data_IF_099570645438
#
_entry.id   IF_099570645438
#
_cell.length_a   1.000
_cell.length_b   1.000
_cell.length_c   1.000
_cell.angle_alpha   90.00
_cell.angle_beta   90.00
_cell.angle_gamma   90.00
#
_symmetry.space_group_name_H-M   'P 1'
#
loop_
_entity.id
_entity.type
_entity.pdbx_description
1 polymer ?
#
# COMPACT_ATOMS: atom_id res chain seq x y z
N UNK A 1 -9.44 -17.50 -20.23
CA UNK A 1 -10.27 -15.90 -19.92
C UNK A 1 -10.48 -15.66 -21.53
N UNK A 2 -11.73 -15.72 -21.87
CA UNK A 2 -11.86 -14.83 -22.81
C UNK A 2 -11.15 -13.35 -23.23
N UNK A 3 -10.56 -12.82 -24.77
CA UNK A 3 -9.63 -11.82 -24.85
C UNK A 3 -10.80 -10.59 -24.06
N UNK A 4 -11.90 -10.06 -24.40
CA UNK A 4 -12.47 -9.16 -24.33
C UNK A 4 -13.26 -8.79 -22.79
N UNK A 5 -13.06 -10.19 -22.00
CA UNK A 5 -13.61 -9.98 -20.46
C UNK A 5 -12.11 -10.10 -19.78
N UNK A 6 -10.87 -10.05 -20.60
CA UNK A 6 -9.35 -9.67 -20.14
C UNK A 6 -9.64 -8.13 -19.80
N UNK A 7 -10.32 -7.31 -21.81
CA UNK A 7 -9.88 -6.17 -21.41
C UNK A 7 -10.87 -5.93 -20.54
N UNK A 8 -12.09 -5.83 -20.40
CA UNK A 8 -12.89 -5.04 -18.94
C UNK A 8 -12.46 -5.38 -17.44
N UNK A 9 -11.65 -6.34 -17.02
CA UNK A 9 -11.08 -6.30 -15.58
C UNK A 9 -9.58 -6.10 -15.83
N UNK A 10 -8.64 -5.47 -16.55
CA UNK A 10 -7.85 -4.60 -16.95
C UNK A 10 -8.23 -3.70 -16.67
N UNK A 11 -9.24 -2.66 -17.24
CA UNK A 11 -9.85 -1.51 -16.98
C UNK A 11 -10.34 -1.63 -15.42
N UNK A 12 -11.41 -2.49 -15.37
CA UNK A 12 -11.53 -2.50 -13.61
C UNK A 12 -10.39 -2.05 -12.56
N UNK A 13 -8.87 -3.05 -12.94
CA UNK A 13 -8.17 -2.85 -11.79
C UNK A 13 -7.38 -1.78 -12.67
N UNK A 14 -7.36 -0.65 -13.57
CA UNK A 14 -6.86 0.16 -13.58
C UNK A 14 -7.53 1.34 -12.82
N UNK A 15 -8.47 1.61 -13.37
CA UNK A 15 -8.89 2.16 -12.70
C UNK A 15 -9.27 2.52 -10.83
N UNK A 16 -9.23 1.02 -10.65
CA UNK A 16 -9.49 0.85 -8.85
C UNK A 16 -8.01 1.53 -8.54
N UNK A 17 -7.17 1.31 -8.88
CA UNK A 17 -6.03 2.01 -8.54
C UNK A 17 -5.41 3.31 -8.84
N UNK A 18 -5.80 3.47 -10.30
CA UNK A 18 -6.19 5.28 -10.32
C UNK A 18 -6.73 6.11 -9.22
N UNK A 19 -7.70 5.46 -8.77
CA UNK A 19 -8.70 5.95 -7.80
C UNK A 19 -7.66 6.40 -6.72
N UNK A 20 -6.75 5.20 -6.34
CA UNK A 20 -6.26 5.62 -4.86
C UNK A 20 -4.89 6.27 -5.19
N UNK A 21 -4.25 6.32 -6.46
CA UNK A 21 -3.22 6.90 -6.73
C UNK A 21 -3.02 8.93 -6.87
N UNK A 22 -4.42 8.97 -7.50
CA UNK A 22 -4.84 10.14 -7.70
C UNK A 22 -4.81 11.24 -6.53
N UNK A 23 -5.05 10.61 -4.91
CA UNK A 23 -4.46 11.63 -3.53
C UNK A 23 -3.99 10.91 -2.47
N UNK A 24 -3.25 9.35 -2.67
CA UNK A 24 -2.79 9.31 -1.47
C UNK A 24 -1.95 9.76 -1.21
N UNK A 25 -0.94 9.87 -2.30
CA UNK A 25 0.83 10.15 -2.33
C UNK A 25 0.66 11.79 -2.13
N UNK A 26 -0.12 12.76 -2.39
CA UNK A 26 -0.63 13.58 -2.68
C UNK A 26 -1.16 14.33 -1.27
N UNK A 27 -1.92 13.66 -0.33
CA UNK A 27 -2.76 14.11 0.89
C UNK A 27 -1.96 15.00 1.91
N UNK A 28 -0.75 14.68 2.51
CA UNK A 28 0.33 15.01 3.00
C UNK A 28 0.26 16.29 3.03
N UNK A 29 0.39 16.74 1.18
CA UNK A 29 0.91 17.49 0.82
C UNK A 29 -0.19 19.34 0.87
N UNK A 30 -1.22 18.68 0.46
CA UNK A 30 -2.72 18.85 0.45
C UNK A 30 -2.95 19.29 1.84
N UNK A 31 -2.80 18.76 2.94
CA UNK A 31 -3.57 18.59 4.69
C UNK A 31 -2.64 19.68 4.93
N UNK A 32 -1.17 19.85 4.65
CA UNK A 32 -0.46 21.09 4.88
C UNK A 32 -0.83 22.48 4.41
N UNK A 33 -1.07 22.30 2.84
CA UNK A 33 -0.84 23.61 1.99
C UNK A 33 -2.44 23.97 2.39
N UNK A 34 -3.85 23.51 2.51
CA UNK A 34 -4.99 23.64 2.34
C UNK A 34 -5.78 23.74 3.72
N UNK A 35 -5.26 22.77 4.71
CA UNK A 35 -5.87 22.66 6.29
C UNK A 35 -4.84 23.33 6.92
N UNK A 36 -3.39 23.46 6.77
CA UNK A 36 -2.64 23.88 7.46
C UNK A 36 -2.67 22.91 8.65
N UNK A 37 -2.58 21.61 8.52
CA UNK A 37 -2.29 20.40 9.25
C UNK A 37 -0.52 20.05 9.69
N UNK A 38 -1.25 19.43 11.01
CA UNK A 38 0.28 19.08 12.09
C UNK A 38 0.77 18.37 11.11
N UNK A 39 1.95 17.41 11.53
CA UNK A 39 2.80 16.59 11.27
C UNK A 39 1.15 15.26 11.90
N UNK A 40 0.81 15.68 13.65
CA UNK A 40 0.12 14.65 13.98
C UNK A 40 -1.43 14.30 13.17
N UNK A 41 -1.18 15.27 12.41
CA UNK A 41 -2.88 15.70 11.79
C UNK A 41 -3.00 14.77 10.65
N UNK A 42 -1.28 14.52 9.68
CA UNK A 42 -1.25 14.17 8.94
C UNK A 42 -0.94 12.67 9.13
N UNK A 43 -0.37 12.38 10.33
CA UNK A 43 -0.11 10.90 10.39
C UNK A 43 -1.83 10.28 10.64
N UNK A 44 -2.40 10.56 11.85
CA UNK A 44 -3.89 10.51 11.48
C UNK A 44 -4.46 10.66 10.61
N UNK A 45 -4.82 10.92 9.74
CA UNK A 45 -5.57 11.11 8.32
C UNK A 45 -4.90 9.37 7.89
N UNK A 46 -3.62 9.73 7.45
CA UNK A 46 -2.70 8.32 6.98
C UNK A 46 -3.28 6.79 7.57
N UNK A 47 -3.62 7.21 8.99
CA UNK A 47 -4.02 5.86 9.72
C UNK A 47 -5.59 5.20 9.13
N UNK A 48 -6.12 6.32 9.33
CA UNK A 48 -7.53 5.63 9.02
C UNK A 48 -7.68 4.75 7.86
N UNK A 49 -6.21 4.58 6.67
CA UNK A 49 -6.65 3.48 5.93
C UNK A 49 -5.87 2.26 6.53
N UNK A 50 -5.24 2.67 7.45
CA UNK A 50 -4.54 1.34 8.23
C UNK A 50 -5.70 0.71 9.02
N UNK A 51 -6.78 1.87 9.65
CA UNK A 51 -7.65 0.60 10.11
C UNK A 51 -8.69 0.78 9.78
N UNK A 52 -9.24 0.71 8.71
CA UNK A 52 -10.39 0.22 7.66
C UNK A 52 -9.27 -1.17 6.93
N UNK A 53 -7.74 -1.25 6.88
CA UNK A 53 -7.42 -2.24 6.04
C UNK A 53 -7.60 -3.50 7.11
N UNK A 54 -7.74 -3.26 8.70
CA UNK A 54 -8.09 -3.97 9.65
C UNK A 54 -9.07 -4.74 9.61
N UNK A 55 -10.51 -2.92 9.38
CA UNK A 55 -11.35 -3.54 10.06
C UNK A 55 -12.66 -4.06 8.75
N UNK A 56 -12.84 -3.12 7.79
CA UNK A 56 -13.33 -3.76 6.25
C UNK A 56 -13.32 -4.62 5.99
N UNK A 57 -12.51 -5.99 5.48
CA UNK A 57 -12.53 -7.04 5.10
C UNK A 57 -13.65 -8.14 5.81
N UNK A 58 -14.08 -8.15 7.11
CA UNK A 58 -14.62 -8.89 8.07
C UNK A 58 -16.40 -8.40 7.74
N UNK A 59 -16.50 -7.46 7.38
CA UNK A 59 -17.94 -6.73 7.36
C UNK A 59 -18.20 -7.31 5.93
N UNK A 60 -17.67 -6.38 4.91
CA UNK A 60 -17.76 -6.21 3.56
C UNK A 60 -17.30 -7.61 2.57
N UNK A 61 -16.62 -8.61 3.33
CA UNK A 61 -16.58 -10.27 2.67
C UNK A 61 -17.65 -10.95 3.17
N UNK A 62 -18.07 -10.37 4.90
CA UNK A 62 -19.44 -11.39 4.82
C UNK A 62 -20.19 -11.50 3.55
N UNK A 63 -20.63 -9.72 3.41
CA UNK A 63 -22.12 -8.98 2.76
C UNK A 63 -21.31 -9.93 1.20
N UNK A 64 -20.48 -9.81 0.90
CA UNK A 64 -20.16 -9.83 -0.89
C UNK A 64 -20.35 -11.99 -0.86
N UNK A 65 -19.69 -12.25 -0.07
CA UNK A 65 -19.72 -14.21 0.18
C UNK A 65 -21.19 -14.69 0.19
N UNK A 66 -22.00 -13.66 1.18
CA UNK A 66 -23.70 -14.09 1.17
C UNK A 66 -24.42 -13.96 0.59
N UNK A 67 -24.68 -12.37 0.20
CA UNK A 67 -25.91 -11.71 0.11
C UNK A 67 -25.82 -11.21 -1.15
N UNK A 68 -24.93 -10.77 -1.70
CA UNK A 68 -24.77 -9.96 -2.72
C UNK A 68 -23.65 -10.20 -3.97
N UNK A 69 -23.99 -10.11 -5.02
CA UNK A 69 -22.71 -10.34 -6.07
C UNK A 69 -21.52 -9.08 -5.65
N UNK A 70 -20.26 -9.25 -6.02
CA UNK A 70 -19.22 -8.88 -5.49
C UNK A 70 -19.09 -7.62 -6.47
N UNK A 71 -19.36 -7.71 -7.71
CA UNK A 71 -19.35 -6.43 -8.13
C UNK A 71 -20.58 -5.82 -8.90
N UNK A 72 -21.80 -5.81 -7.72
CA UNK A 72 -22.66 -5.02 -7.46
C UNK A 72 -22.13 -4.24 -5.97
N UNK A 73 -21.61 -5.24 -4.62
CA UNK A 73 -21.04 -4.51 -3.59
C UNK A 73 -20.02 -3.54 -4.03
N UNK A 74 -18.89 -3.81 -5.14
CA UNK A 74 -18.15 -3.12 -5.43
C UNK A 74 -18.46 -1.52 -5.68
N UNK A 75 -19.69 -1.56 -6.97
CA UNK A 75 -20.26 -0.52 -7.29
C UNK A 75 -20.58 0.35 -6.45
N UNK A 76 -21.59 -0.17 -5.56
CA UNK A 76 -22.52 0.44 -4.31
C UNK A 76 -21.21 1.47 -3.58
N UNK A 77 -19.93 0.84 -2.88
CA UNK A 77 -19.27 1.11 -2.51
C UNK A 77 -18.15 2.56 -3.51
N UNK A 78 -17.85 2.47 -4.43
CA UNK A 78 -17.30 3.17 -5.31
C UNK A 78 -17.67 4.75 -5.28
N UNK A 79 -19.49 4.18 -5.57
CA UNK A 79 -20.31 5.53 -5.70
C UNK A 79 -19.71 6.41 -4.36
N UNK A 80 -20.27 5.17 -3.53
CA UNK A 80 -20.33 6.15 -1.69
C UNK A 80 -18.80 6.60 -1.50
N UNK A 81 -18.10 5.79 -1.76
CA UNK A 81 -16.47 6.16 -1.91
C UNK A 81 -16.28 7.46 -2.89
N UNK A 82 -17.14 7.85 -4.03
CA UNK A 82 -16.72 9.02 -4.64
C UNK A 82 -17.28 10.29 -4.18
N UNK A 83 -18.68 10.14 -3.43
CA UNK A 83 -19.36 11.14 -2.67
C UNK A 83 -18.27 11.46 -1.59
N UNK A 84 -17.90 10.32 -1.03
CA UNK A 84 -16.76 11.07 0.23
C UNK A 84 -15.81 11.76 -0.35
N UNK A 85 -14.81 11.36 -1.37
CA UNK A 85 -13.67 12.08 -1.81
C UNK A 85 -14.11 13.57 -2.16
N UNK A 86 -15.52 13.67 -2.90
CA UNK A 86 -15.71 14.88 -3.09
C UNK A 86 -16.37 15.48 -2.18
N UNK A 87 -16.75 15.23 -1.18
CA UNK A 87 -16.92 15.85 0.32
C UNK A 87 -15.58 16.47 1.07
N UNK A 88 -14.45 15.31 0.62
CA UNK A 88 -12.51 15.60 1.42
C UNK A 88 -12.28 16.42 0.50
N UNK A 89 -12.94 16.74 -0.52
CA UNK A 89 -12.32 17.83 -1.44
C UNK A 89 -13.00 19.06 -1.11
N UNK A 90 -13.86 19.32 -0.39
CA UNK A 90 -14.16 20.71 0.22
C UNK A 90 -14.31 21.07 1.59
N UNK A 91 -13.67 20.15 2.39
CA UNK A 91 -13.17 20.18 3.81
C UNK A 91 -12.30 21.17 3.97
N UNK A 92 -12.45 21.96 4.75
CA UNK A 92 -11.33 22.98 5.54
C UNK A 92 -10.80 22.75 6.78
N UNK A 93 -11.80 22.08 7.81
CA UNK A 93 -11.10 21.48 8.83
C UNK A 93 -10.55 19.99 9.19
N UNK A 94 -9.36 19.81 9.57
CA UNK A 94 -8.86 18.73 10.12
C UNK A 94 -9.80 17.37 10.68
N UNK A 95 -10.59 18.29 11.81
CA UNK A 95 -11.40 17.25 12.59
C UNK A 95 -12.38 16.60 11.39
N UNK A 96 -13.18 17.17 10.66
CA UNK A 96 -13.77 16.48 9.45
C UNK A 96 -13.24 15.96 8.62
N UNK A 97 -12.29 16.45 8.12
CA UNK A 97 -11.23 15.60 7.07
C UNK A 97 -10.96 14.60 7.47
N UNK A 98 -10.47 14.23 9.03
CA UNK A 98 -10.16 12.79 8.82
C UNK A 98 -11.32 11.57 9.28
N UNK A 99 -12.49 12.19 9.94
CA UNK A 99 -13.27 11.40 9.64
C UNK A 99 -14.50 11.19 8.39
N UNK A 100 -14.27 12.06 7.52
CA UNK A 100 -14.81 12.23 6.16
C UNK A 100 -13.70 10.61 5.23
N UNK A 101 -12.44 11.08 5.36
CA UNK A 101 -11.17 10.04 5.11
C UNK A 101 -11.38 8.41 5.96
N UNK A 102 -11.86 8.40 7.09
CA UNK A 102 -11.86 7.28 8.01
C UNK A 102 -13.05 6.46 7.04
N UNK A 103 -14.28 7.15 6.80
CA UNK A 103 -15.88 6.77 6.31
C UNK A 103 -15.00 6.11 4.68
N UNK A 104 -14.37 7.08 4.03
CA UNK A 104 -13.87 6.91 2.73
C UNK A 104 -13.34 5.49 2.90
N UNK A 105 -11.99 5.34 3.91
CA UNK A 105 -11.44 4.01 3.43
C UNK A 105 -12.06 2.97 4.21
N UNK A 106 -13.33 3.19 4.69
CA UNK A 106 -14.07 1.69 5.03
C UNK A 106 -14.43 1.61 3.99
N UNK A 107 -15.41 2.05 3.52
CA UNK A 107 -15.72 2.50 2.02
C UNK A 107 -15.02 1.25 0.82
N UNK A 108 -13.46 1.84 0.87
CA UNK A 108 -12.58 1.65 -0.60
C UNK A 108 -11.63 0.20 0.27
N UNK A 109 -11.47 0.15 0.89
CA UNK A 109 -10.37 -0.67 1.59
C UNK A 109 -10.64 -2.51 0.92
N UNK A 110 -12.24 -2.96 1.30
CA UNK A 110 -12.61 -3.80 0.90
C UNK A 110 -12.92 -4.31 -0.54
N UNK A 111 -13.27 -2.90 -1.90
CA UNK A 111 -12.99 -2.85 -2.87
C UNK A 111 -11.98 -3.71 -3.49
N UNK A 112 -10.69 -3.53 -3.10
CA UNK A 112 -9.21 -4.07 -3.45
C UNK A 112 -9.58 -5.52 -3.84
N UNK A 113 -10.49 -6.27 -2.72
CA UNK A 113 -10.18 -8.14 -2.09
C UNK A 113 -11.42 -7.85 -3.36
N UNK A 114 -12.53 -7.66 -3.48
CA UNK A 114 -13.97 -7.31 -4.10
C UNK A 114 -13.16 -7.66 -5.80
N UNK A 115 -12.16 -6.65 -5.88
CA UNK A 115 -11.75 -6.62 -7.64
C UNK A 115 -10.99 -7.41 -8.09
N UNK A 116 -10.29 -8.01 -6.92
CA UNK A 116 -9.79 -9.55 -7.13
C UNK A 116 -10.35 -10.66 -6.95
N UNK A 117 -11.32 -10.73 -6.48
CA UNK A 117 -12.20 -11.50 -6.57
C UNK A 117 -13.50 -12.06 -7.88
N UNK A 118 -13.75 -10.50 -8.23
CA UNK A 118 -14.46 -10.28 -8.99
C UNK A 118 -13.29 -11.55 -10.68
N UNK A 119 -12.17 -10.55 -11.04
CA UNK A 119 -10.88 -11.34 -10.95
C UNK A 119 -11.26 -13.16 -11.52
N UNK A 120 -10.06 -12.71 -10.54
CA UNK A 120 -10.54 -14.44 -9.95
C UNK A 120 -11.52 -15.32 -10.39
N UNK A 121 -12.67 -15.21 -10.55
CA UNK A 121 -14.11 -16.33 -10.95
C UNK A 121 -14.09 -15.85 -12.36
N UNK A 122 -13.59 -14.87 -13.60
CA UNK A 122 -13.55 -15.20 -14.67
C UNK A 122 -12.10 -15.59 -15.22
N UNK A 123 -11.20 -16.59 -14.48
CA UNK A 123 -9.85 -17.19 -14.97
C UNK A 123 -10.24 -18.76 -14.81
N UNK A 124 -10.01 -19.30 -15.53
CA UNK A 124 -9.45 -20.81 -15.80
C UNK A 124 -8.20 -21.20 -15.41
N UNK A 125 -7.07 -19.88 -15.57
CA UNK A 125 -5.60 -20.39 -14.76
C UNK A 125 -5.42 -18.85 -14.33
N UNK A 126 -5.71 -19.12 -12.98
CA UNK A 126 -5.43 -17.58 -12.06
C UNK A 126 -4.02 -17.14 -12.12
N UNK A 127 -2.88 -18.24 -11.96
CA UNK A 127 -1.47 -17.95 -12.16
C UNK A 127 -1.01 -17.56 -13.06
N UNK A 128 -1.61 -18.05 -14.07
CA UNK A 128 -0.76 -17.15 -15.44
C UNK A 128 -1.54 -15.60 -15.89
N UNK A 129 -3.07 -15.42 -15.69
CA UNK A 129 -3.72 -14.80 -15.94
C UNK A 129 -4.22 -13.79 -15.30
N UNK A 130 -4.39 -13.60 -13.71
CA UNK A 130 -4.03 -12.64 -12.92
C UNK A 130 -3.02 -11.81 -13.44
N UNK A 131 -1.79 -11.71 -12.86
CA UNK A 131 -0.73 -10.98 -13.23
C UNK A 131 -0.71 -9.93 -14.44
N UNK A 132 -1.28 -10.43 -15.66
CA UNK A 132 -2.05 -9.81 -16.94
C UNK A 132 -2.78 -8.97 -16.40
N UNK A 133 -3.83 -9.21 -15.62
CA UNK A 133 -4.98 -8.18 -15.59
C UNK A 133 -4.46 -7.29 -14.32
N UNK A 134 -4.25 -7.69 -13.06
CA UNK A 134 -3.28 -6.87 -12.08
C UNK A 134 -2.31 -6.02 -12.15
N UNK A 135 -1.31 -5.68 -13.35
CA UNK A 135 -0.70 -5.17 -13.78
C UNK A 135 -1.07 -3.39 -14.32
N UNK A 136 -2.67 -3.99 -15.23
CA UNK A 136 -3.27 -2.43 -15.47
C UNK A 136 -3.26 -1.53 -13.97
N UNK A 137 -3.14 -2.17 -12.86
CA UNK A 137 -3.46 -1.65 -11.25
C UNK A 137 -2.21 -0.48 -11.41
N UNK A 138 -1.05 -1.06 -11.81
CA UNK A 138 0.14 -0.54 -11.41
C UNK A 138 -0.38 0.80 -12.82
N UNK A 139 -0.37 0.18 -13.44
CA UNK A 139 -0.09 1.38 -15.07
C UNK A 139 -1.87 2.70 -14.83
N UNK A 140 -2.69 2.08 -13.73
CA UNK A 140 -3.88 2.85 -13.14
C UNK A 140 -2.70 3.89 -12.25
N UNK A 141 -2.01 3.47 -11.14
CA UNK A 141 -1.63 4.33 -10.57
C UNK A 141 -0.65 5.36 -11.39
N UNK A 142 0.49 4.85 -11.92
CA UNK A 142 1.34 5.74 -13.01
C UNK A 142 0.99 6.88 -13.61
N UNK A 143 -0.18 6.52 -13.75
CA UNK A 143 -1.44 7.48 -15.26
C UNK A 143 -1.82 8.35 -14.16
N UNK A 144 -2.15 8.23 -12.69
CA UNK A 144 -2.97 9.00 -12.19
C UNK A 144 -1.96 9.96 -11.48
N UNK A 145 -0.48 9.48 -11.40
CA UNK A 145 1.09 10.72 -11.23
C UNK A 145 0.93 11.40 -11.99
N UNK A 146 0.96 11.01 -13.24
CA UNK A 146 1.29 11.76 -14.70
C UNK A 146 0.39 12.94 -14.81
N UNK A 147 -1.34 12.10 -15.02
CA UNK A 147 -2.26 13.48 -14.94
C UNK A 147 -2.00 14.20 -13.29
N UNK A 148 -1.79 14.46 -12.14
CA UNK A 148 -1.71 15.40 -11.36
C UNK A 148 -0.87 16.36 -11.60
N UNK A 149 0.29 15.64 -12.39
CA UNK A 149 1.79 16.14 -12.72
C UNK A 149 1.53 17.38 -14.17
N UNK A 150 0.75 16.66 -14.81
CA UNK A 150 0.33 17.65 -16.26
C UNK A 150 -0.90 18.79 -16.16
N UNK A 151 -1.85 18.30 -14.73
CA UNK A 151 -2.59 19.01 -14.34
C UNK A 151 -2.20 20.38 -13.68
N UNK A 152 -1.22 20.41 -13.24
CA UNK A 152 -0.33 21.30 -11.80
C UNK A 152 -1.54 20.99 -10.84
N UNK A 153 -2.13 19.84 -10.40
CA UNK A 153 -3.32 20.33 -9.49
C UNK A 153 -2.84 19.36 -8.16
N UNK A 154 -1.01 19.56 -8.14
CA UNK A 154 -0.55 18.80 -7.16
C UNK A 154 -1.13 18.84 -5.66
N UNK A 155 -0.81 20.49 -5.20
CA UNK A 155 -1.02 20.84 -3.58
C UNK A 155 -2.62 21.40 -3.84
N UNK A 156 -2.82 21.04 -4.32
CA UNK A 156 -4.78 21.58 -4.61
C UNK A 156 -5.53 20.27 -3.62
N UNK A 157 -7.22 20.65 -3.98
CA UNK A 157 -8.02 19.70 -3.45
C UNK A 157 -8.65 19.47 -4.38
N UNK A 158 -7.96 19.76 -6.25
CA UNK A 158 -8.22 18.79 -6.85
C UNK A 158 -8.13 17.27 -7.20
N UNK A 159 -6.88 16.81 -6.64
CA UNK A 159 -6.76 15.36 -6.43
C UNK A 159 -7.67 14.66 -6.08
N UNK A 160 -8.17 15.05 -5.29
CA UNK A 160 -9.67 14.63 -4.76
C UNK A 160 -10.76 14.46 -5.03
N UNK A 161 -10.73 15.71 -5.89
CA UNK A 161 -12.02 15.49 -6.78
C UNK A 161 -11.95 14.84 -8.17
N UNK A 162 -10.29 14.94 -8.53
CA UNK A 162 -10.12 13.63 -9.77
C UNK A 162 -10.51 12.16 -9.55
N UNK A 163 -9.84 11.90 -8.12
CA UNK A 163 -10.24 10.45 -7.38
C UNK A 163 -11.83 10.17 -7.56
N UNK A 164 -12.46 11.27 -6.80
CA UNK A 164 -14.10 11.65 -6.78
C UNK A 164 -14.48 10.70 -8.42
N UNK A 165 -14.47 11.81 -9.01
CA UNK A 165 -14.84 11.39 -10.15
C UNK A 165 -14.52 9.86 -11.16
N UNK A 166 -13.19 9.33 -10.88
CA UNK A 166 -13.23 8.02 -11.34
C UNK A 166 -13.48 6.95 -10.50
N UNK A 167 -13.79 7.20 -9.18
CA UNK A 167 -14.38 6.17 -8.55
C UNK A 167 -15.87 6.72 -8.59
N UNK A 168 -16.34 7.49 -8.72
CA UNK A 168 -17.95 7.08 -9.24
C UNK A 168 -17.85 6.69 -10.43
N UNK A 169 -17.13 6.63 -11.93
CA UNK A 169 -17.28 6.01 -13.07
C UNK A 169 -16.92 4.78 -12.70
N UNK A 170 -15.79 4.05 -11.88
CA UNK A 170 -15.39 2.74 -12.16
C UNK A 170 -16.90 2.18 -11.05
N UNK A 171 -17.08 3.08 -10.12
CA UNK A 171 -18.72 2.22 -9.21
C UNK A 171 -20.05 1.93 -10.43
N UNK A 172 -20.06 2.76 -11.38
CA UNK A 172 -21.42 2.94 -12.42
C UNK A 172 -20.52 1.53 -13.10
N UNK A 173 -19.09 1.81 -13.56
CA UNK A 173 -18.55 0.71 -14.75
C UNK A 173 -18.53 -0.91 -13.69
N UNK A 174 -18.71 -1.19 -12.79
CA UNK A 174 -18.78 -2.18 -11.97
C UNK A 174 -19.98 -3.00 -12.67
N UNK A 175 -21.35 -2.11 -12.62
CA UNK A 175 -22.51 -2.89 -12.69
C UNK A 175 -22.39 -3.37 -14.29
N UNK A 176 -21.69 -3.61 -14.84
CA UNK A 176 -22.05 -4.20 -16.48
C UNK A 176 -19.97 -4.98 -16.62
N UNK A 177 -19.46 -5.30 -15.07
CA UNK A 177 -18.35 -6.61 -14.83
C UNK A 177 -19.32 -7.46 -14.50
N UNK A 178 -18.74 -8.80 -15.26
CA UNK A 178 -19.26 -10.17 -15.12
C UNK A 178 -20.03 -10.32 -13.63
N UNK A 179 -21.11 -11.28 -14.09
CA UNK A 179 -21.81 -11.69 -12.36
C UNK A 179 -20.53 -12.47 -11.92
N UNK A 180 -21.13 -12.04 -10.49
CA UNK A 180 -20.03 -12.60 -10.07
C UNK A 180 -20.51 -12.84 -8.08
N UNK A 181 -21.91 -14.15 -8.38
CA UNK A 181 -22.59 -14.37 -7.49
C UNK A 181 -21.97 -14.70 -5.80
N UNK A 182 -22.79 -14.64 -4.69
CA UNK A 182 -22.20 -14.84 -3.91
C UNK A 182 -21.88 -16.53 -4.11
N UNK A 183 -20.98 -16.79 -3.42
CA UNK A 183 -20.81 -19.08 -3.26
C UNK A 183 -21.19 -18.50 -1.60
N UNK A 184 -22.08 -19.46 -1.56
CA UNK A 184 -22.78 -19.92 -0.77
C UNK A 184 -22.59 -21.36 0.11
N UNK A 185 -21.38 -21.28 0.28
CA UNK A 185 -20.31 -22.59 1.51
C UNK A 185 -19.83 -21.68 2.36
N UNK A 186 -20.11 -22.60 3.26
CA UNK A 186 -19.32 -22.05 5.16
C UNK A 186 -19.46 -21.01 5.43
N UNK A 187 -19.85 -20.10 6.70
CA UNK A 187 -19.39 -18.64 7.25
C UNK A 187 -17.94 -18.83 7.28
N UNK A 188 -17.27 -17.67 6.57
CA UNK A 188 -16.19 -17.58 7.12
C UNK A 188 -16.58 -16.75 8.50
N UNK A 189 -15.38 -17.57 9.04
CA UNK A 189 -15.42 -16.85 10.74
C UNK A 189 -14.81 -16.20 10.82
N UNK A 190 -14.61 -15.24 11.82
CA UNK A 190 -14.00 -14.00 12.48
C UNK A 190 -12.61 -14.74 12.39
N UNK A 191 -12.11 -15.43 12.94
CA UNK A 191 -10.95 -16.26 12.94
C UNK A 191 -10.58 -16.77 11.87
N UNK A 192 -11.25 -17.23 10.68
CA UNK A 192 -10.28 -17.36 9.39
C UNK A 192 -10.10 -16.29 8.61
N UNK A 193 -10.73 -15.15 9.02
CA UNK A 193 -10.44 -13.68 8.11
C UNK A 193 -9.15 -13.16 8.67
N UNK A 194 -9.14 -13.32 10.58
CA UNK A 194 -8.25 -12.95 10.99
C UNK A 194 -6.98 -13.56 10.74
N UNK A 195 -6.62 -14.86 9.88
CA UNK A 195 -5.96 -15.71 9.53
C UNK A 195 -5.20 -16.42 11.03
N UNK A 196 -6.18 -16.34 11.96
CA UNK A 196 -5.78 -17.38 13.42
C UNK A 196 -4.90 -18.48 13.29
N UNK A 197 -5.59 -19.53 12.45
CA UNK A 197 -5.16 -20.69 11.91
C UNK A 197 -3.29 -20.90 10.97
N UNK A 198 -3.71 -19.15 10.76
CA UNK A 198 -2.04 -18.94 10.40
C UNK A 198 -0.66 -18.61 11.73
N UNK A 199 -1.24 -18.76 12.57
CA UNK A 199 -0.69 -18.31 13.91
C UNK A 199 0.40 -19.59 14.38
N UNK A 200 0.81 -20.47 13.72
CA UNK A 200 1.07 -22.01 13.70
C UNK A 200 2.27 -21.36 13.09
N UNK A 201 2.87 -20.66 12.25
CA UNK A 201 3.72 -20.28 11.93
C UNK A 201 4.87 -19.46 12.55
N UNK A 202 4.14 -18.87 14.10
CA UNK A 202 4.95 -18.37 14.58
C UNK A 202 5.81 -19.47 15.63
N UNK A 203 5.21 -20.64 15.85
CA UNK A 203 6.82 -22.00 16.27
C UNK A 203 7.63 -21.76 15.05
N UNK A 204 8.07 -21.22 14.31
CA UNK A 204 9.36 -21.18 12.95
C UNK A 204 9.88 -19.55 13.66
N UNK A 205 10.85 -20.19 14.36
CA UNK A 205 11.71 -18.73 14.80
C UNK A 205 12.13 -17.89 13.66
N UNK A 206 12.71 -18.56 12.43
CA UNK A 206 13.04 -17.46 11.47
C UNK A 206 11.49 -16.94 10.82
N UNK A 207 10.60 -17.74 10.33
CA UNK A 207 9.11 -16.63 10.01
C UNK A 207 8.86 -15.79 11.08
N UNK A 208 8.81 -15.93 12.28
CA UNK A 208 8.48 -14.58 13.84
C UNK A 208 9.75 -13.74 13.50
N UNK A 209 10.59 -14.12 14.06
CA UNK A 209 11.32 -12.32 13.16
C UNK A 209 11.38 -11.92 11.95
N UNK A 210 11.05 -12.54 11.12
CA UNK A 210 10.68 -11.75 9.69
C UNK A 210 9.52 -10.87 9.99
N UNK A 211 8.44 -11.72 10.36
CA UNK A 211 6.76 -11.28 11.00
C UNK A 211 7.29 -9.85 11.79
N UNK A 212 8.11 -9.60 12.85
CA UNK A 212 8.64 -8.93 13.44
C UNK A 212 9.03 -7.40 12.74
N UNK A 213 10.23 -8.21 11.90
CA UNK A 213 10.80 -6.85 11.23
C UNK A 213 9.88 -6.21 10.54
N UNK A 214 8.88 -6.72 9.54
CA UNK A 214 8.16 -6.71 8.79
C UNK A 214 7.17 -5.56 9.44
N UNK A 215 6.53 -5.68 10.65
CA UNK A 215 5.99 -4.16 11.59
C UNK A 215 6.85 -3.28 11.43
N UNK A 216 7.82 -3.58 11.88
CA UNK A 216 8.96 -2.29 12.20
C UNK A 216 9.53 -1.94 10.91
N UNK A 217 9.64 -1.92 9.35
CA UNK A 217 10.37 -2.24 8.28
C UNK A 217 8.68 -1.24 7.77
N UNK A 218 6.96 -1.32 8.00
CA UNK A 218 6.12 -0.80 7.93
C UNK A 218 6.67 0.49 8.43
N UNK A 219 7.24 0.93 9.73
CA UNK A 219 7.50 2.29 10.08
C UNK A 219 8.36 3.48 9.32
N UNK A 220 9.31 3.18 8.60
CA UNK A 220 9.98 3.71 7.31
C UNK A 220 9.22 3.39 6.35
N UNK A 221 8.21 2.44 5.67
CA UNK A 221 7.02 3.03 4.66
C UNK A 221 6.49 3.95 4.97
N UNK A 222 5.60 4.13 6.08
CA UNK A 222 4.72 5.48 6.79
C UNK A 222 5.18 6.74 6.48
N UNK A 223 6.62 7.04 6.49
CA UNK A 223 7.13 8.03 6.49
C UNK A 223 7.58 8.81 5.18
N UNK A 224 7.96 7.58 3.95
CA UNK A 224 7.58 7.99 2.67
C UNK A 224 6.18 8.12 2.41
N UNK A 225 5.36 7.56 2.55
CA UNK A 225 3.74 7.63 2.13
C UNK A 225 3.39 8.83 2.56
N UNK A 226 3.23 9.15 3.79
CA UNK A 226 2.72 10.27 4.65
C UNK A 226 3.74 11.55 4.02
N UNK A 227 5.23 12.07 4.00
CA UNK A 227 5.59 13.05 3.75
C UNK A 227 6.46 12.97 2.95
N UNK A 228 7.10 11.78 2.04
CA UNK A 228 8.04 12.36 1.04
C UNK A 228 7.11 13.46 -0.38
N UNK A 229 6.59 13.37 -0.32
CA UNK A 229 5.57 14.13 -1.64
C UNK A 229 5.62 15.39 -0.82
N UNK A 230 5.37 15.95 0.27
CA UNK A 230 5.69 17.14 0.92
C UNK A 230 7.35 17.46 1.15
N UNK A 231 7.89 16.54 2.02
CA UNK A 231 9.32 17.09 1.67
C UNK A 231 10.17 17.39 -0.21
N UNK A 232 9.82 16.57 -0.92
CA UNK A 232 10.14 17.03 -1.89
C UNK A 232 9.93 18.27 -2.45
N UNK A 233 8.12 18.31 -2.51
CA UNK A 233 7.69 19.70 -2.98
C UNK A 233 8.15 21.00 -1.84
N UNK A 234 8.45 20.82 -0.90
CA UNK A 234 8.87 21.89 0.37
C UNK A 234 10.56 22.16 0.09
N UNK A 235 11.41 21.22 -0.78
CA UNK A 235 12.60 21.20 -1.70
C UNK A 235 12.89 21.75 -2.64
N UNK A 236 11.73 22.43 -3.34
CA UNK A 236 11.43 22.89 -4.61
C UNK A 236 11.72 22.03 -5.68
N UNK A 237 11.21 20.69 -5.38
CA UNK A 237 10.81 19.82 -6.83
C UNK A 237 9.51 20.41 -6.90
N UNK A 238 9.50 20.66 -8.20
CA UNK A 238 8.30 21.01 -9.29
C UNK A 238 7.97 19.88 -9.58
N UNK A 239 6.64 19.35 -9.82
CA UNK A 239 5.88 18.05 -10.16
C UNK A 239 6.40 17.09 -9.73
N UNK A 240 6.31 16.93 -8.15
CA UNK A 240 7.29 15.59 -6.99
C UNK A 240 6.45 14.60 -7.48
N UNK A 241 5.00 14.68 -7.54
CA UNK A 241 4.03 13.43 -7.33
C UNK A 241 4.47 12.79 -9.09
N UNK A 242 4.83 13.91 -9.91
CA UNK A 242 5.00 13.06 -11.77
C UNK A 242 6.45 12.50 -11.61
N UNK A 243 6.91 13.34 -10.77
CA UNK A 243 9.24 12.66 -10.59
C UNK A 243 8.93 11.34 -9.48
N UNK A 244 7.85 11.04 -8.59
CA UNK A 244 7.74 9.83 -7.46
C UNK A 244 7.02 8.62 -8.44
N UNK A 245 6.10 9.35 -9.66
CA UNK A 245 5.77 7.75 -10.39
C UNK A 245 7.29 7.35 -11.12
N UNK A 246 8.68 7.68 -11.00
CA UNK A 246 9.73 6.51 -11.15
C UNK A 246 9.96 5.78 -10.36
N UNK A 247 9.43 5.85 -9.23
CA UNK A 247 9.45 4.69 -7.79
C UNK A 247 8.37 3.69 -8.09
N UNK A 248 7.09 3.73 -8.58
CA UNK A 248 6.40 3.25 -9.48
C UNK A 248 7.10 1.87 -10.37
N UNK A 249 7.52 2.88 -11.08
CA UNK A 249 8.11 1.88 -12.18
C UNK A 249 8.97 1.35 -12.23
N UNK A 250 10.21 1.81 -11.54
CA UNK A 250 11.15 0.94 -10.56
C UNK A 250 10.55 -0.49 -9.85
N UNK A 251 9.18 -0.47 -9.07
CA UNK A 251 8.75 -1.55 -8.61
C UNK A 251 7.95 -2.08 -9.79
N UNK A 252 7.30 -1.55 -11.26
CA UNK A 252 6.81 -2.87 -11.65
C UNK A 252 8.40 -3.28 -12.51
N UNK A 253 9.38 -2.88 -12.65
CA UNK A 253 10.62 -3.71 -13.30
C UNK A 253 11.44 -4.79 -12.27
N UNK A 254 11.44 -4.00 -11.03
CA UNK A 254 11.98 -5.53 -10.37
C UNK A 254 11.04 -6.09 -9.89
N UNK A 255 9.88 -6.17 -9.66
CA UNK A 255 8.36 -7.25 -9.46
C UNK A 255 8.80 -8.34 -10.31
N UNK A 256 9.05 -8.05 -12.00
CA UNK A 256 9.57 -9.02 -12.60
C UNK A 256 10.93 -9.88 -12.62
N UNK A 257 11.51 -9.40 -12.00
CA UNK A 257 12.88 -10.16 -11.41
C UNK A 257 12.61 -10.92 -10.04
N UNK A 258 12.08 -10.75 -8.91
CA UNK A 258 11.83 -10.69 -7.79
C UNK A 258 11.77 -12.67 -8.43
N UNK A 259 11.08 -13.42 -8.97
CA UNK A 259 10.75 -14.87 -9.04
C UNK A 259 11.81 -15.29 -9.30
N UNK A 260 13.21 -14.57 -10.61
CA UNK A 260 14.30 -15.55 -10.25
C UNK A 260 15.24 -15.33 -9.97
N UNK A 261 15.12 -14.05 -9.24
CA UNK A 261 16.30 -13.89 -7.84
C UNK A 261 15.90 -14.45 -6.95
N UNK A 262 14.81 -14.48 -5.98
CA UNK A 262 14.25 -15.04 -5.05
C UNK A 262 15.05 -16.39 -4.93
N UNK A 263 14.64 -17.65 -6.00
CA UNK A 263 15.45 -18.46 -6.09
C UNK A 263 16.81 -18.80 -6.30
N UNK A 264 17.53 -17.48 -6.59
CA UNK A 264 18.83 -18.03 -7.14
C UNK A 264 19.77 -17.12 -5.98
N UNK A 265 19.26 -16.23 -4.92
CA UNK A 265 20.31 -15.85 -3.74
C UNK A 265 19.67 -15.81 -2.69
N UNK A 266 18.12 -16.36 -2.63
CA UNK A 266 17.74 -16.70 -1.53
C UNK A 266 16.45 -15.49 -0.50
N UNK A 267 15.94 -16.07 0.07
CA UNK A 267 14.94 -14.89 1.09
C UNK A 267 15.99 -13.98 1.91
N UNK A 268 16.65 -14.65 2.47
CA UNK A 268 17.32 -13.90 3.48
C UNK A 268 18.37 -12.78 2.75
N UNK A 269 18.74 -13.17 1.72
CA UNK A 269 19.56 -11.88 1.06
C UNK A 269 19.00 -10.65 0.68
N UNK A 270 17.53 -11.45 -0.37
CA UNK A 270 16.51 -10.11 -0.62
C UNK A 270 16.14 -9.41 0.18
N UNK A 271 15.72 -9.84 1.78
CA UNK A 271 15.06 -9.05 2.88
C UNK A 271 16.31 -8.04 3.35
N UNK A 272 17.74 -8.62 3.38
CA UNK A 272 18.94 -7.34 3.56
C UNK A 272 19.10 -6.47 2.40
N UNK A 273 18.80 -6.95 0.84
CA UNK A 273 18.94 -5.89 -0.09
C UNK A 273 17.82 -4.77 0.39
N UNK A 274 16.37 -5.34 0.33
CA UNK A 274 15.62 -4.32 0.83
C UNK A 274 15.68 -3.50 1.89
N UNK A 275 15.70 -4.29 3.06
CA UNK A 275 16.70 -3.39 4.32
C UNK A 275 17.11 -2.12 4.20
N UNK A 276 18.75 -2.67 3.51
CA UNK A 276 20.13 -1.69 2.85
C UNK A 276 19.19 -0.62 2.05
N UNK A 277 18.61 -1.08 0.89
CA UNK A 277 18.13 0.03 0.65
C UNK A 277 17.21 0.99 0.71
N UNK A 278 15.94 0.70 1.86
CA UNK A 278 15.46 1.96 2.83
C UNK A 278 16.77 2.43 3.38
N UNK A 279 17.48 2.21 4.40
CA UNK A 279 18.47 3.14 4.77
C UNK A 279 18.92 4.23 3.54
N UNK A 280 19.49 3.65 3.08
CA UNK A 280 20.23 4.28 1.63
C UNK A 280 19.18 5.26 1.05
N UNK A 281 18.09 4.96 1.20
CA UNK A 281 16.95 5.94 0.94
C UNK A 281 16.57 7.38 1.55
N UNK A 282 16.70 6.72 3.39
CA UNK A 282 16.70 7.82 3.70
C UNK A 282 17.97 8.88 3.90
N UNK A 283 18.63 8.25 3.63
CA UNK A 283 20.06 8.83 3.35
C UNK A 283 20.21 9.72 2.52
N UNK A 284 19.84 9.47 1.49
CA UNK A 284 19.51 10.28 0.22
C UNK A 284 18.86 11.11 -0.22
N UNK A 285 17.67 10.96 0.90
CA UNK A 285 16.56 11.99 1.23
C UNK A 285 16.89 13.40 2.15
N UNK A 286 17.63 12.64 3.41
CA UNK A 286 18.55 13.72 4.20
C UNK A 286 19.36 14.48 3.68
N UNK A 287 20.29 14.24 2.79
CA UNK A 287 21.26 14.97 2.68
C UNK A 287 21.05 15.64 0.74
N UNK A 288 19.72 14.90 0.17
CA UNK A 288 19.36 15.15 -1.07
C UNK A 288 18.68 17.08 -0.97
N UNK A 289 18.85 17.30 -1.66
CA UNK A 289 18.62 18.87 -2.50
C UNK A 289 18.71 19.34 -4.06
N UNK A 290 17.79 20.80 -4.28
CA UNK A 290 17.97 20.89 -5.27
C UNK A 290 19.08 21.85 -6.31
N UNK A 291 19.95 21.43 -5.34
CA UNK A 291 21.46 21.68 -6.11
C UNK A 291 22.17 20.84 -5.98
N UNK A 292 23.31 21.32 -6.01
CA UNK A 292 24.48 20.02 -5.99
C UNK A 292 23.73 18.26 -5.91
N UNK A 293 23.15 18.14 -5.03
CA UNK A 293 23.15 16.82 -4.39
C UNK A 293 21.46 16.56 -5.31
N UNK A 294 21.19 16.86 -5.97
CA UNK A 294 19.85 16.48 -6.76
C UNK A 294 19.24 15.35 -7.13
N UNK A 295 20.62 14.29 -7.50
CA UNK A 295 20.75 13.38 -7.64
C UNK A 295 20.56 12.21 -6.68
N UNK A 296 20.39 12.45 -5.39
CA UNK A 296 20.37 11.78 -4.49
C UNK A 296 18.88 11.76 -4.31
N UNK A 297 17.85 12.95 -4.35
CA UNK A 297 16.48 12.62 -4.54
C UNK A 297 15.93 12.07 -5.65
N UNK A 298 16.50 11.88 -6.60
CA UNK A 298 16.02 11.45 -7.81
C UNK A 298 16.58 9.62 -7.34
N UNK A 299 17.37 9.28 -6.51
CA UNK A 299 17.90 7.90 -5.94
C UNK A 299 16.82 7.98 -5.25
N UNK A 300 16.70 7.91 -4.32
CA UNK A 300 15.52 8.02 -2.99
C UNK A 300 14.33 7.79 -3.65
N UNK A 301 14.29 8.62 -4.83
CA UNK A 301 12.31 7.61 -5.11
C UNK A 301 12.42 6.60 -6.50
N UNK A 302 13.59 6.15 -7.06
CA UNK A 302 14.01 5.32 -7.86
C UNK A 302 14.31 4.03 -6.87
N UNK A 303 14.65 4.06 -5.65
CA UNK A 303 14.66 3.24 -5.12
C UNK A 303 13.49 2.41 -4.07
N UNK A 304 12.32 3.23 -4.65
CA UNK A 304 11.16 3.03 -4.23
C UNK A 304 10.80 1.12 -4.45
N UNK A 305 11.01 0.61 -6.16
CA UNK A 305 10.99 -0.98 -5.93
C UNK A 305 11.73 -1.72 -5.47
N UNK A 306 13.23 -1.29 -5.38
CA UNK A 306 14.19 -2.16 -4.00
C UNK A 306 13.68 -2.28 -3.17
N UNK A 307 13.08 -1.56 -2.22
CA UNK A 307 13.10 -1.14 -0.69
C UNK A 307 11.89 -2.19 -0.34
N UNK A 308 10.83 -2.16 -1.55
CA UNK A 308 9.10 -2.64 -1.63
C UNK A 308 9.17 -4.35 -2.44
N UNK A 309 9.63 -4.33 -3.34
CA UNK A 309 9.91 -5.75 -3.55
C UNK A 309 10.87 -6.42 -3.29
N UNK A 310 11.58 -6.33 -2.55
CA UNK A 310 12.84 -7.18 -2.23
C UNK A 310 12.60 -7.34 -0.25
N UNK A 311 11.57 -6.89 -0.27
CA UNK A 311 11.07 -7.21 1.66
C UNK A 311 9.32 -7.37 1.18
N UNK A 312 8.69 -6.58 0.93
CA UNK A 312 7.30 -7.05 0.78
C UNK A 312 6.52 -8.12 -0.26
N UNK A 313 7.37 -7.52 -1.43
CA UNK A 313 6.81 -9.24 -2.27
C UNK A 313 8.09 -10.27 -2.10
N UNK A 314 8.94 -10.28 -1.26
CA UNK A 314 9.58 -11.03 -1.41
C UNK A 314 9.13 -11.95 0.28
N UNK A 315 8.35 -10.92 0.97
CA UNK A 315 7.50 -11.34 2.49
C UNK A 315 6.63 -12.26 2.24
N UNK A 316 5.67 -12.24 1.05
CA UNK A 316 4.61 -12.66 0.75
C UNK A 316 5.08 -13.99 0.07
N UNK A 317 6.04 -14.15 -0.63
CA UNK A 317 6.37 -15.48 -1.28
C UNK A 317 6.78 -16.60 -0.19
N UNK A 318 7.73 -15.36 0.61
CA UNK A 318 8.32 -16.26 1.79
C UNK A 318 6.84 -17.06 2.52
N UNK A 319 5.94 -16.62 2.79
CA UNK A 319 4.77 -16.56 3.33
C UNK A 319 4.02 -17.89 2.83
N UNK A 320 3.74 -17.96 1.74
CA UNK A 320 3.31 -18.52 1.07
C UNK A 320 4.33 -20.42 0.55
N UNK A 321 5.49 -19.76 0.73
CA UNK A 321 6.40 -21.04 0.85
C UNK A 321 6.33 -22.21 2.14
N UNK A 322 6.27 -20.89 3.19
CA UNK A 322 6.38 -21.46 4.96
C UNK A 322 4.50 -22.11 5.24
N UNK A 323 3.81 -21.75 4.15
CA UNK A 323 2.35 -22.79 4.56
C UNK A 323 2.34 -23.57 3.94
N UNK A 324 1.42 -24.55 4.34
CA UNK A 324 0.58 -25.74 3.35
C UNK A 324 -0.74 -24.91 2.84
N UNK A 325 -1.49 -25.71 2.16
CA UNK A 325 -2.56 -25.45 1.28
C UNK A 325 -3.48 -24.77 2.15
N UNK A 326 -3.80 -25.22 3.12
CA UNK A 326 -4.77 -25.25 4.18
C UNK A 326 -4.81 -24.15 4.86
N UNK A 327 -3.42 -23.76 5.16
CA UNK A 327 -3.31 -22.00 5.83
C UNK A 327 -3.11 -20.74 5.11
N UNK A 328 -2.62 -21.43 3.81
CA UNK A 328 -2.20 -20.43 2.82
C UNK A 328 -2.27 -19.09 2.73
N UNK A 329 -3.68 -18.94 2.13
CA UNK A 329 -4.92 -17.60 2.40
C UNK A 329 -4.98 -16.76 3.63
N UNK A 330 -4.90 -17.60 5.13
CA UNK A 330 -4.96 -17.19 6.01
C UNK A 330 -3.50 -16.49 6.34
N UNK A 331 -2.85 -16.77 6.23
CA UNK A 331 -1.45 -16.33 6.48
C UNK A 331 -1.23 -15.12 5.67
N UNK A 332 -1.15 -15.49 4.27
CA UNK A 332 -1.14 -14.11 3.26
C UNK A 332 -1.83 -13.05 4.15
N UNK A 333 -3.89 -13.22 4.28
CA UNK A 333 -4.61 -12.30 5.41
C UNK A 333 -3.98 -11.77 6.59
N UNK A 334 -3.03 -13.04 7.43
CA UNK A 334 -2.35 -12.31 8.86
C UNK A 334 -1.21 -11.21 7.85
N UNK A 335 -0.42 -11.72 7.07
CA UNK A 335 0.70 -10.79 6.74
C UNK A 335 0.37 -9.52 6.09
N UNK A 336 -0.90 -9.54 5.54
CA UNK A 336 -1.40 -8.42 5.19
C UNK A 336 -1.90 -7.41 6.06
N UNK A 337 -2.42 -8.22 6.99
CA UNK A 337 -2.88 -7.68 8.60
C UNK A 337 -1.97 -6.57 9.40
N UNK A 338 -0.98 -7.62 9.29
CA UNK A 338 0.20 -6.92 10.42
C UNK A 338 0.98 -6.00 9.33
N UNK A 339 1.21 -5.76 8.15
CA UNK A 339 1.73 -4.83 7.87
C UNK A 339 1.06 -3.93 7.59
N UNK A 340 0.13 -3.58 6.64
CA UNK A 340 -1.12 -2.75 5.85
C UNK A 340 -1.79 -2.16 7.00
N UNK A 341 -2.10 -3.49 7.91
CA UNK A 341 -2.93 -2.38 9.07
C UNK A 341 -2.51 -2.70 10.14
N UNK A 342 -1.60 -3.37 11.06
CA UNK A 342 -1.27 -2.83 12.35
C UNK A 342 -0.01 -2.06 12.64
N UNK A 343 1.30 -2.22 11.55
CA UNK A 343 2.71 -2.08 10.99
C UNK A 343 2.61 -0.29 10.16
N UNK A 344 1.23 -0.51 9.72
CA UNK A 344 0.62 1.01 9.09
C UNK A 344 0.71 2.07 10.01
N UNK A 345 -0.52 1.50 11.03
CA UNK A 345 -1.14 1.76 11.79
C UNK A 345 -0.20 2.68 12.89
N UNK A 346 1.10 1.74 13.37
CA UNK A 346 1.91 2.57 14.25
C UNK A 346 3.14 3.28 13.59
N UNK A 347 2.81 3.16 12.01
CA UNK A 347 4.32 3.84 11.66
C UNK A 347 3.35 5.46 11.16
N UNK A 348 2.29 5.53 10.42
CA UNK A 348 1.82 6.46 10.18
C UNK A 348 1.72 7.84 11.62
N UNK A 349 1.07 7.10 12.68
CA UNK A 349 0.88 7.82 13.93
C UNK A 349 2.41 8.13 14.21
N UNK A 350 3.79 7.59 14.23
CA UNK A 350 4.99 7.90 15.04
C UNK A 350 5.32 8.44 13.75
N UNK A 351 5.43 8.63 12.19
CA UNK A 351 5.74 9.52 11.53
C UNK A 351 5.23 10.52 11.65
N UNK A 352 4.09 11.11 11.74
CA UNK A 352 3.67 12.20 12.00
C UNK A 352 3.84 13.01 13.58
N UNK A 353 3.83 12.02 14.71
CA UNK A 353 4.95 12.80 16.22
C UNK A 353 6.30 13.14 15.61
N UNK A 354 7.07 12.27 14.69
CA UNK A 354 8.40 12.92 14.85
C UNK A 354 8.62 14.22 14.01
N UNK A 355 7.54 14.36 12.46
CA UNK A 355 7.29 15.31 11.63
C UNK A 355 6.66 16.47 12.45
N UNK A 356 6.27 15.99 13.28
CA UNK A 356 5.39 17.51 14.41
C UNK A 356 6.30 17.62 15.23
N UNK A 357 6.98 17.00 16.04
CA UNK A 357 8.17 17.40 17.05
C UNK A 357 9.18 17.85 16.38
N UNK A 358 9.62 17.89 14.94
CA UNK A 358 11.08 18.58 14.24
C UNK A 358 10.01 19.68 13.06
N UNK A 359 8.91 20.38 13.54
CA UNK A 359 8.32 21.04 12.80
C UNK A 359 8.13 22.71 13.67
N UNK A 360 8.38 23.97 13.20
CA UNK A 360 7.96 24.84 13.80
C UNK A 360 6.96 25.47 13.03
N UNK A 361 6.03 26.37 12.99
CA UNK A 361 5.26 26.53 12.07
C UNK A 361 5.10 26.43 10.69
N UNK A 362 4.83 24.90 10.87
CA UNK A 362 4.98 24.36 9.23
C UNK A 362 6.73 24.75 8.34
N UNK A 363 7.48 24.98 9.31
CA UNK A 363 9.25 24.77 8.65
C UNK A 363 9.62 23.46 9.42
N UNK A 364 9.82 22.52 8.24
CA UNK A 364 10.20 21.60 8.57
C UNK A 364 11.71 21.08 8.85
N UNK A 365 12.39 20.77 9.78
CA UNK A 365 13.78 20.01 9.56
C UNK A 365 13.58 18.79 9.05
N UNK A 366 13.46 18.60 7.58
CA UNK A 366 13.96 17.62 6.93
C UNK A 366 14.74 16.25 6.71
N UNK A 367 16.01 16.77 7.07
CA UNK A 367 17.15 16.01 8.06
C UNK A 367 16.95 15.32 8.73
N UNK A 368 16.43 16.32 9.56
CA UNK A 368 16.56 15.23 11.55
C UNK A 368 15.11 13.92 11.57
N UNK A 369 14.32 14.44 10.60
CA UNK A 369 12.82 13.65 10.47
C UNK A 369 13.42 12.43 9.25
N UNK A 370 14.32 12.64 8.44
CA UNK A 370 14.53 11.80 7.72
C UNK A 370 15.54 10.76 7.96
N UNK A 371 16.44 11.18 9.27
CA UNK A 371 17.47 10.17 9.94
C UNK A 371 16.41 9.31 10.96
N UNK A 372 15.45 9.31 11.35
CA UNK A 372 14.73 8.88 12.14
C UNK A 372 14.15 7.35 11.53
N UNK A 373 13.16 7.13 10.70
CA UNK A 373 13.36 6.23 9.56
C UNK A 373 14.75 5.29 9.16
N UNK A 374 15.89 6.20 8.61
CA UNK A 374 17.21 5.73 8.67
C UNK A 374 17.44 4.83 9.86
N UNK A 375 17.80 5.28 11.18
CA UNK A 375 18.06 4.65 12.47
C UNK A 375 17.12 3.51 12.53
N UNK A 376 15.56 3.41 12.27
CA UNK A 376 14.87 2.50 12.65
C UNK A 376 15.44 1.16 11.70
N UNK A 377 15.26 1.85 10.35
CA UNK A 377 15.81 0.74 9.01
C UNK A 377 17.29 0.04 9.48
N UNK A 378 18.54 0.63 10.05
CA UNK A 378 19.03 0.28 10.39
C UNK A 378 18.97 -0.62 11.85
N UNK A 379 18.71 -0.66 12.73
CA UNK A 379 18.35 -1.29 13.73
C UNK A 379 17.53 -2.61 13.46
N UNK A 380 16.90 -2.36 12.58
CA UNK A 380 15.81 -3.64 11.93
C UNK A 380 16.73 -4.39 11.38
N UNK A 381 17.53 -3.78 10.17
CA UNK A 381 18.67 -4.64 9.87
C UNK A 381 19.59 -5.63 10.82
N UNK A 382 20.09 -4.69 11.93
CA UNK A 382 21.30 -5.41 12.42
C UNK A 382 20.87 -6.48 13.07
N UNK A 383 19.49 -6.04 13.51
CA UNK A 383 18.53 -7.39 14.25
C UNK A 383 18.13 -8.58 13.60
N UNK A 384 18.00 -8.25 12.21
CA UNK A 384 17.50 -9.37 11.07
C UNK A 384 19.03 -9.91 10.73
N UNK A 385 19.70 -9.51 10.87
CA UNK A 385 21.29 -10.00 10.30
C UNK A 385 21.57 -11.31 11.96
N UNK A 386 21.20 -10.44 12.90
CA UNK A 386 21.84 -11.89 13.98
C UNK A 386 20.74 -12.43 14.39
N UNK A 387 19.09 -12.35 14.28
CA UNK A 387 18.23 -13.06 14.69
C UNK A 387 18.00 -14.31 13.69
N UNK A 388 18.12 -13.75 12.16
CA UNK A 388 16.98 -14.42 11.37
C UNK A 388 18.01 -15.66 10.57
N UNK A 389 17.67 -16.60 10.92
CA UNK A 389 18.66 -17.97 10.52
C UNK A 389 18.21 -19.09 9.20
N UNK A 390 17.67 -18.56 8.25
CA UNK A 390 16.49 -19.57 7.93
C UNK A 390 17.59 -20.61 6.93
N UNK A 391 17.04 -21.56 6.83
CA UNK A 391 17.75 -22.81 6.23
C UNK A 391 17.77 -22.60 4.43
N UNK A 392 18.79 -23.23 3.96
CA UNK A 392 18.75 -22.76 1.77
C UNK A 392 17.47 -23.06 1.67
N UNK A 393 16.86 -24.23 1.80
CA UNK A 393 15.76 -25.11 1.74
C UNK A 393 14.53 -24.59 2.46
N UNK A 394 13.58 -23.62 2.34
CA UNK A 394 12.18 -23.18 3.19
C UNK A 394 11.52 -24.56 3.38
N UNK A 395 11.41 -24.84 4.56
CA UNK A 395 10.43 -26.08 5.41
C UNK A 395 9.28 -25.54 5.51
N UNK A 396 7.91 -26.12 5.25
CA UNK A 396 6.76 -25.77 5.33
C UNK A 396 6.51 -26.28 6.91
N UNK A 397 5.79 -25.17 7.72
CA UNK A 397 5.20 -25.07 8.93
C UNK A 397 4.41 -27.21 9.36
N UNK A 398 4.72 -27.81 10.18
CA UNK A 398 3.86 -28.96 10.01
C UNK A 398 2.95 -28.10 10.89
N UNK A 399 1.80 -28.59 10.90
CA UNK A 399 0.66 -28.46 12.33
C UNK A 399 0.32 -30.01 12.80
N UNK A 400 0.57 -29.71 13.81
CA UNK A 400 0.34 -31.06 14.94
C UNK A 400 -0.93 -30.76 15.35
#
# INVERSE_FOLDING_TARGET
MKPKTGIILGFMMFLQYFVWGSWYVTMGTFMTKILGSSGIQIGAAYSALAIATMISPFFIGMIADRFFAAQRVMGVLHILGGILLFLASRITTNGTFYWVIMLYSLAYMPTIALSNSVAFRQMSDPGKQFPLVRVFGTVGWVVAGFMIALLGIEQTHLTFSMAAIVSVALGLFSFFLPDTPPQATTPSTAKSVMGVDAFVLFRDKPYLIFFIAAIFVCIPLSFYFGFANLFLNQSGMENAAGKMVMGQISEALFILAIPFLFNRIGVKKMLLIGMTAWILRYICFAFGNMGPNMWMLYTGIILHGVCYDFFFVTGYMYTEKKSNERIKNAAQGLFTFVTYGLGMFIGTWFSGFVTNAYSVNQVYQWQKIWYVPAYIAVAVLICFIFFFKEKKNIEIVKQD
#
